data_IF_953044719415
#
_entry.id   IF_953044719415
#
_cell.length_a   1.000
_cell.length_b   1.000
_cell.length_c   1.000
_cell.angle_alpha   90.00
_cell.angle_beta   90.00
_cell.angle_gamma   90.00
#
_symmetry.space_group_name_H-M   'P 1'
#
loop_
_entity.id
_entity.type
_entity.pdbx_description
1 polymer ?
#
# COMPACT_ATOMS: atom_id res chain seq x y z
N UNK A 1 -28.38 -2.64 6.42
CA UNK A 1 -27.68 -3.86 7.46
C UNK A 1 -29.17 -4.28 8.19
N UNK A 2 -30.09 -4.27 8.76
CA UNK A 2 -30.91 -4.72 9.51
C UNK A 2 -31.51 -5.70 8.59
N UNK A 3 -32.25 -5.68 7.73
CA UNK A 3 -32.39 -6.55 6.61
C UNK A 3 -31.67 -7.69 5.84
N UNK A 4 -29.93 -6.88 5.48
CA UNK A 4 -28.98 -8.33 5.34
C UNK A 4 -28.94 -8.89 6.97
N UNK A 5 -28.68 -8.67 7.77
CA UNK A 5 -28.48 -9.31 8.87
C UNK A 5 -29.32 -10.53 9.48
N UNK A 6 -30.57 -9.94 9.22
CA UNK A 6 -31.81 -11.16 9.19
C UNK A 6 -31.67 -12.11 8.26
N UNK A 7 -31.78 -11.93 7.28
CA UNK A 7 -31.12 -12.48 5.63
C UNK A 7 -29.83 -13.78 6.24
N UNK A 8 -29.18 -13.35 7.37
CA UNK A 8 -28.34 -14.42 7.99
C UNK A 8 -28.69 -15.06 9.04
N UNK A 9 -30.36 -14.64 9.69
CA UNK A 9 -31.04 -15.27 10.40
C UNK A 9 -29.78 -14.52 11.66
N UNK A 10 -29.33 -13.44 11.90
CA UNK A 10 -28.71 -12.87 12.80
C UNK A 10 -29.60 -11.51 13.60
N UNK A 11 -30.12 -11.21 14.65
CA UNK A 11 -30.37 -10.54 15.37
C UNK A 11 -29.50 -9.15 15.23
N UNK A 12 -30.10 -8.21 14.73
CA UNK A 12 -29.37 -6.61 14.17
C UNK A 12 -28.73 -6.03 15.54
N UNK A 13 -29.59 -6.36 16.77
CA UNK A 13 -29.24 -5.50 18.11
C UNK A 13 -28.20 -6.02 18.94
N UNK A 14 -28.51 -7.25 19.00
CA UNK A 14 -27.28 -8.20 19.40
C UNK A 14 -26.19 -7.89 19.36
N UNK A 15 -26.24 -8.38 17.59
CA UNK A 15 -25.13 -8.48 16.81
C UNK A 15 -24.44 -6.68 17.00
N UNK A 16 -25.07 -5.80 17.11
CA UNK A 16 -24.41 -4.31 17.11
C UNK A 16 -24.21 -4.03 18.29
N UNK A 17 -24.56 -4.30 19.46
CA UNK A 17 -23.95 -4.66 20.54
C UNK A 17 -22.47 -5.00 20.85
N UNK A 18 -22.52 -6.06 20.26
CA UNK A 18 -21.08 -7.02 20.07
C UNK A 18 -20.09 -5.91 19.88
N UNK A 19 -20.90 -5.54 18.26
CA UNK A 19 -19.38 -4.75 17.86
C UNK A 19 -19.26 -3.62 18.75
N UNK A 20 -20.18 -2.65 19.38
CA UNK A 20 -20.17 -1.90 20.29
C UNK A 20 -18.93 -1.95 21.54
N UNK A 21 -19.36 -3.37 21.91
CA UNK A 21 -18.54 -3.70 23.28
C UNK A 21 -17.48 -4.23 23.28
N UNK A 22 -17.10 -4.73 21.71
CA UNK A 22 -15.67 -5.59 21.60
C UNK A 22 -14.68 -4.97 20.51
N UNK A 23 -13.51 -5.05 20.47
CA UNK A 23 -12.64 -4.38 19.38
C UNK A 23 -12.64 -5.54 18.13
N UNK A 24 -13.64 -5.18 17.43
CA UNK A 24 -13.97 -5.84 16.49
C UNK A 24 -14.55 -5.00 14.93
N UNK A 25 -14.48 -5.61 14.32
CA UNK A 25 -15.03 -4.76 12.79
C UNK A 25 -15.82 -5.94 11.21
N UNK A 26 -16.81 -5.49 11.22
CA UNK A 26 -17.44 -6.18 10.07
C UNK A 26 -17.28 -5.56 8.97
N UNK A 27 -16.64 -6.14 7.97
CA UNK A 27 -15.74 -6.16 6.88
C UNK A 27 -15.97 -7.07 5.41
N UNK A 28 -15.13 -6.38 4.64
CA UNK A 28 -15.36 -7.42 3.41
C UNK A 28 -16.48 -7.18 2.62
N UNK A 29 -16.55 -8.00 1.77
CA UNK A 29 -17.28 -7.88 0.20
C UNK A 29 -18.89 -7.44 0.64
N UNK A 30 -19.35 -8.13 1.97
CA UNK A 30 -20.63 -7.39 2.28
C UNK A 30 -21.02 -6.02 2.80
N UNK A 31 -19.54 -5.84 3.11
CA UNK A 31 -19.35 -4.21 3.91
C UNK A 31 -19.79 -3.10 2.39
N UNK A 32 -19.02 -3.76 2.03
CA UNK A 32 -18.72 -2.89 0.38
C UNK A 32 -19.94 -3.16 -0.30
N UNK A 33 -20.93 -3.84 -0.43
CA UNK A 33 -21.99 -3.70 -1.10
C UNK A 33 -22.80 -2.95 -0.39
N UNK A 34 -23.08 -2.89 0.65
CA UNK A 34 -23.97 -2.60 1.91
C UNK A 34 -23.25 -0.95 1.82
N UNK A 35 -22.33 -0.39 1.66
CA UNK A 35 -21.31 0.96 1.40
C UNK A 35 -21.95 1.36 0.20
N UNK A 36 -22.18 0.60 -0.29
CA UNK A 36 -22.55 1.16 -2.13
C UNK A 36 -24.14 1.21 -2.04
N UNK A 37 -24.91 0.48 -1.57
CA UNK A 37 -26.13 0.29 -1.27
C UNK A 37 -26.86 2.22 -0.21
N UNK A 38 -25.72 2.28 0.66
CA UNK A 38 -26.34 3.12 1.35
C UNK A 38 -25.80 4.85 0.77
N UNK A 39 -25.27 4.61 -0.46
CA UNK A 39 -24.33 5.87 -0.76
C UNK A 39 -25.35 5.92 -2.32
N UNK A 40 -26.57 5.44 -2.62
CA UNK A 40 -27.29 5.03 -3.41
C UNK A 40 -26.88 4.51 -4.74
N UNK A 41 -25.64 3.36 -4.42
CA UNK A 41 -24.96 2.94 -5.40
C UNK A 41 -25.72 1.40 -5.82
N UNK A 42 -25.66 0.52 -7.29
CA UNK A 42 -25.96 -0.29 -7.72
C UNK A 42 -24.79 -1.46 -6.96
N UNK A 43 -24.79 -2.16 -6.03
CA UNK A 43 -23.69 -2.84 -6.04
C UNK A 43 -22.99 -3.64 -7.33
N UNK A 44 -24.21 -4.51 -8.53
CA UNK A 44 -23.90 -5.60 -9.05
C UNK A 44 -23.43 -6.73 -8.65
N UNK A 45 -23.25 -7.10 -7.29
CA UNK A 45 -22.87 -8.32 -6.60
C UNK A 45 -23.82 -8.87 -5.46
N UNK A 46 -23.98 -10.17 -5.66
CA UNK A 46 -24.84 -10.71 -3.79
C UNK A 46 -23.04 -10.69 -3.11
N UNK A 47 -23.16 -10.15 -1.99
CA UNK A 47 -21.92 -10.83 -0.96
C UNK A 47 -22.17 -12.15 -0.23
N UNK A 48 -21.19 -12.92 -0.32
CA UNK A 48 -20.87 -14.45 -0.15
C UNK A 48 -20.96 -14.61 1.20
N UNK A 49 -20.33 -13.68 2.16
CA UNK A 49 -20.39 -14.13 3.15
C UNK A 49 -19.83 -12.72 4.26
N UNK A 50 -20.07 -13.08 5.46
CA UNK A 50 -19.89 -11.96 6.67
C UNK A 50 -18.67 -12.15 7.08
N UNK A 51 -17.77 -11.13 7.14
CA UNK A 51 -16.49 -11.44 7.70
C UNK A 51 -16.17 -10.48 8.73
N UNK A 52 -15.92 -10.89 9.87
CA UNK A 52 -15.42 -10.14 10.83
C UNK A 52 -13.97 -9.73 11.62
N UNK A 53 -13.34 -9.04 11.66
CA UNK A 53 -11.92 -8.83 12.22
C UNK A 53 -12.35 -8.67 13.65
N UNK A 54 -11.35 -9.65 14.23
CA UNK A 54 -11.44 -9.51 15.97
C UNK A 54 -9.83 -9.23 16.43
N UNK A 55 -9.87 -8.39 17.71
CA UNK A 55 -8.79 -8.46 18.46
C UNK A 55 -9.02 -10.02 19.50
N UNK A 56 -8.38 -10.97 19.64
CA UNK A 56 -8.67 -11.81 20.76
C UNK A 56 -7.71 -11.11 22.02
N UNK A 57 -9.06 -10.16 22.75
CA UNK A 57 -8.11 -9.81 24.20
C UNK A 57 -8.70 -10.53 24.84
N UNK A 58 -8.52 -10.46 26.31
CA UNK A 58 -9.66 -10.75 27.39
C UNK A 58 -9.65 -9.43 28.18
N UNK A 59 -10.78 -8.72 27.43
CA UNK A 59 -11.37 -7.89 27.97
C UNK A 59 -12.46 -8.46 29.07
N UNK A 60 -11.86 -7.46 30.26
CA UNK A 60 -12.85 -7.26 31.20
C UNK A 60 -14.18 -6.54 31.37
N UNK A 61 -15.51 -6.73 31.04
CA UNK A 61 -16.55 -6.63 31.19
C UNK A 61 -17.58 -6.61 32.35
N UNK A 62 -18.99 -5.67 32.27
CA UNK A 62 -19.59 -6.04 33.35
C UNK A 62 -20.75 -6.59 32.67
N UNK A 63 -21.72 -7.42 33.18
CA UNK A 63 -22.77 -7.90 32.22
C UNK A 63 -23.84 -8.52 32.97
N UNK A 64 -24.70 -7.57 33.09
CA UNK A 64 -25.74 -8.21 33.91
C UNK A 64 -25.45 -8.07 35.84
N UNK A 65 -24.46 -6.42 35.72
CA UNK A 65 -23.41 -6.59 37.18
C UNK A 65 -22.77 -6.91 37.78
N UNK A 66 -22.58 -8.35 36.60
CA UNK A 66 -21.29 -9.36 37.26
C UNK A 66 -19.82 -9.24 36.27
N UNK A 67 -18.75 -9.23 36.95
CA UNK A 67 -17.53 -9.09 36.12
C UNK A 67 -17.47 -10.65 35.21
N UNK A 68 -17.42 -10.49 33.67
CA UNK A 68 -16.99 -11.56 32.82
C UNK A 68 -15.70 -11.31 32.14
N UNK A 69 -15.33 -12.34 32.26
CA UNK A 69 -13.77 -12.64 31.61
C UNK A 69 -13.92 -13.36 30.18
N UNK A 70 -14.62 -12.85 29.00
CA UNK A 70 -14.76 -13.81 28.18
C UNK A 70 -14.04 -13.03 26.79
N UNK A 71 -13.17 -13.72 26.28
CA UNK A 71 -12.50 -13.11 25.02
C UNK A 71 -13.46 -13.22 24.13
N UNK A 72 -13.11 -11.66 22.74
CA UNK A 72 -13.96 -11.37 21.69
C UNK A 72 -14.31 -12.22 20.72
N UNK A 73 -13.23 -13.45 20.67
CA UNK A 73 -13.58 -14.67 20.20
C UNK A 73 -14.64 -15.49 20.93
N UNK A 74 -14.41 -15.64 21.84
CA UNK A 74 -15.92 -16.56 22.63
C UNK A 74 -16.97 -15.94 22.68
N UNK A 75 -17.24 -14.87 22.65
CA UNK A 75 -18.44 -13.64 22.83
C UNK A 75 -19.15 -14.26 21.08
N UNK A 76 -18.25 -13.63 20.06
CA UNK A 76 -18.58 -13.87 18.94
C UNK A 76 -19.34 -14.93 18.66
N UNK A 77 -18.26 -16.33 19.12
CA UNK A 77 -18.46 -17.82 18.78
C UNK A 77 -19.90 -18.44 19.79
N UNK A 78 -19.71 -17.89 20.87
CA UNK A 78 -21.09 -17.85 21.43
C UNK A 78 -22.44 -17.81 20.64
N UNK A 79 -22.61 -16.36 20.64
CA UNK A 79 -23.49 -15.74 19.32
C UNK A 79 -23.75 -16.39 18.41
N UNK A 80 -22.59 -16.88 17.56
CA UNK A 80 -22.80 -17.40 16.49
C UNK A 80 -23.84 -19.16 16.61
N UNK A 81 -23.09 -19.04 17.24
CA UNK A 81 -23.48 -20.93 18.23
C UNK A 81 -24.95 -20.68 18.25
N UNK A 82 -25.49 -19.68 19.45
CA UNK A 82 -26.77 -19.26 19.75
C UNK A 82 -27.85 -19.03 18.74
N UNK A 83 -27.34 -18.87 17.12
CA UNK A 83 -28.29 -18.07 16.49
C UNK A 83 -28.07 -19.42 15.18
N UNK A 84 -27.59 -20.71 15.59
CA UNK A 84 -28.23 -21.70 14.52
C UNK A 84 -26.77 -22.05 13.90
N UNK A 85 -26.05 -21.13 13.85
CA UNK A 85 -24.56 -21.48 13.32
C UNK A 85 -23.90 -22.73 13.68
N UNK A 86 -23.04 -23.40 12.77
CA UNK A 86 -21.97 -24.30 13.29
C UNK A 86 -20.65 -24.03 12.84
N UNK A 87 -19.75 -23.96 13.52
CA UNK A 87 -18.46 -24.11 13.08
C UNK A 87 -17.50 -24.91 12.29
N UNK A 88 -17.91 -25.03 11.24
CA UNK A 88 -17.46 -25.78 9.84
C UNK A 88 -15.73 -26.39 9.75
N UNK A 89 -15.26 -25.03 10.01
CA UNK A 89 -13.53 -24.82 9.75
C UNK A 89 -13.06 -24.05 10.75
N UNK A 90 -11.85 -24.44 10.75
CA UNK A 90 -10.70 -24.00 11.96
C UNK A 90 -9.37 -23.69 11.14
N UNK A 91 -9.32 -22.79 10.62
CA UNK A 91 -7.98 -22.49 10.10
C UNK A 91 -6.95 -22.14 11.19
N UNK A 92 -5.56 -22.62 11.53
CA UNK A 92 -4.50 -22.41 11.93
C UNK A 92 -3.66 -21.27 10.87
N UNK A 93 -2.72 -20.30 11.14
CA UNK A 93 -1.72 -19.86 10.24
C UNK A 93 -1.37 -20.67 9.62
N UNK A 94 -0.84 -21.66 9.33
CA UNK A 94 0.26 -22.51 8.68
C UNK A 94 -0.23 -23.11 7.30
N UNK A 95 -1.24 -22.76 6.98
CA UNK A 95 -1.42 -22.70 5.55
C UNK A 95 -1.11 -21.85 4.45
N UNK A 96 -0.16 -21.43 3.88
CA UNK A 96 0.47 -21.37 2.51
C UNK A 96 -1.00 -19.75 2.02
N UNK A 97 -2.01 -19.75 2.08
CA UNK A 97 -2.64 -19.07 1.46
C UNK A 97 -2.72 -17.35 2.06
N UNK A 98 -2.87 -17.18 3.91
CA UNK A 98 -2.43 -16.60 4.52
C UNK A 98 -1.32 -15.98 5.17
N UNK A 99 0.21 -16.64 4.60
CA UNK A 99 0.97 -16.23 4.81
C UNK A 99 1.68 -14.89 4.79
N UNK A 100 0.99 -14.21 4.03
CA UNK A 100 0.81 -12.37 2.97
C UNK A 100 0.27 -11.87 4.21
N UNK A 101 -0.59 -12.26 5.06
CA UNK A 101 -1.50 -11.47 5.75
C UNK A 101 -0.81 -11.57 7.40
N UNK A 102 0.35 -10.65 7.48
CA UNK A 102 0.69 -10.66 8.97
C UNK A 102 -0.58 -10.79 9.64
N UNK A 103 0.16 -11.36 11.18
CA UNK A 103 -1.14 -11.05 12.12
C UNK A 103 -2.60 -11.94 12.67
N UNK A 104 -2.39 -12.47 11.19
CA UNK A 104 -3.90 -13.60 11.30
C UNK A 104 -3.19 -14.25 12.29
N UNK A 105 -4.07 -14.87 13.17
CA UNK A 105 -3.82 -15.96 14.55
C UNK A 105 -4.51 -17.26 13.76
N UNK A 106 -6.01 -17.21 13.39
CA UNK A 106 -6.57 -18.12 13.66
C UNK A 106 -7.77 -17.18 12.04
N UNK A 107 -8.24 -18.13 11.68
CA UNK A 107 -9.70 -17.99 10.59
C UNK A 107 -11.13 -19.12 11.43
N UNK A 108 -12.39 -18.68 11.75
CA UNK A 108 -13.31 -19.46 12.32
C UNK A 108 -14.19 -19.31 11.29
N UNK A 109 -14.74 -20.85 10.42
CA UNK A 109 -15.47 -20.55 9.54
C UNK A 109 -17.29 -20.88 10.01
N UNK A 110 -18.05 -20.14 10.49
CA UNK A 110 -19.23 -21.05 10.56
C UNK A 110 -20.30 -20.75 9.70
N UNK A 111 -20.82 -21.73 9.47
CA UNK A 111 -22.32 -21.75 8.18
C UNK A 111 -23.70 -22.29 8.90
N UNK A 112 -24.95 -21.40 8.78
CA UNK A 112 -25.74 -21.73 8.90
C UNK A 112 -26.66 -22.51 7.83
N UNK A 113 -27.62 -23.44 8.54
CA UNK A 113 -28.37 -24.30 8.13
C UNK A 113 -28.92 -23.91 6.65
N UNK A 114 -29.32 -22.71 6.77
CA UNK A 114 -29.88 -21.74 5.28
C UNK A 114 -28.82 -21.65 4.01
N UNK A 115 -27.42 -21.92 4.71
CA UNK A 115 -26.06 -21.96 3.40
C UNK A 115 -25.68 -20.24 3.81
N UNK A 116 -26.10 -19.38 4.33
CA UNK A 116 -25.18 -18.23 5.21
C UNK A 116 -23.71 -18.50 5.55
N UNK A 117 -22.57 -17.76 5.37
CA UNK A 117 -21.40 -17.95 6.29
C UNK A 117 -20.82 -16.89 7.01
N UNK A 118 -20.53 -16.87 7.97
CA UNK A 118 -19.70 -15.73 9.11
C UNK A 118 -18.28 -16.66 8.63
N UNK A 119 -17.24 -15.49 8.82
CA UNK A 119 -16.07 -15.85 8.78
C UNK A 119 -15.87 -14.78 10.15
N UNK A 120 -15.10 -15.34 11.23
CA UNK A 120 -14.37 -14.95 12.19
C UNK A 120 -13.13 -14.96 11.99
N UNK A 121 -12.59 -13.90 11.46
CA UNK A 121 -10.71 -13.36 11.66
C UNK A 121 -10.12 -13.20 12.76
N UNK A 122 -9.42 -13.38 13.69
CA UNK A 122 -8.40 -13.20 14.41
C UNK A 122 -7.87 -12.50 13.99
N UNK A 123 -7.10 -11.33 14.66
CA UNK A 123 -5.83 -10.86 15.00
C UNK A 123 -5.10 -10.69 16.03
N UNK A 124 -3.74 -10.40 16.24
CA UNK A 124 -3.26 -10.10 17.56
C UNK A 124 -3.15 -8.47 17.90
N UNK A 125 -3.64 -7.85 16.67
CA UNK A 125 -3.43 -6.37 17.27
C UNK A 125 -4.34 -5.81 17.49
N UNK A 126 -4.24 -4.20 17.87
CA UNK A 126 -5.22 -3.41 18.58
C UNK A 126 -6.29 -2.39 17.66
N UNK A 127 -5.55 -2.04 16.46
CA UNK A 127 -5.71 -1.18 15.54
C UNK A 127 -6.50 -1.93 14.69
N UNK A 128 -7.72 -2.22 14.18
CA UNK A 128 -8.26 -3.15 13.41
C UNK A 128 -8.51 -2.27 11.81
N UNK A 129 -8.64 -1.10 11.95
CA UNK A 129 -8.62 -0.17 10.97
C UNK A 129 -7.39 0.27 10.03
N UNK A 130 -6.20 0.48 10.65
CA UNK A 130 -4.82 0.69 10.47
C UNK A 130 -4.57 -1.00 9.83
N UNK A 131 -4.80 -2.08 10.59
CA UNK A 131 -4.68 -3.31 9.58
C UNK A 131 -4.59 -3.27 8.72
N UNK A 132 -6.19 -2.59 8.22
CA UNK A 132 -6.71 -3.32 6.94
C UNK A 132 -6.35 -2.37 6.37
N UNK A 133 -6.02 -0.85 6.10
CA UNK A 133 -5.38 0.27 5.36
C UNK A 133 -4.04 -0.49 5.21
N UNK A 134 -3.08 -1.36 6.09
CA UNK A 134 -1.86 -1.73 5.75
C UNK A 134 -1.72 -2.91 5.07
N UNK A 135 -2.25 -4.10 5.50
CA UNK A 135 -2.50 -5.09 4.59
C UNK A 135 -3.29 -5.64 3.46
N UNK A 136 -4.03 -4.71 3.82
CA UNK A 136 -5.11 -5.32 2.29
C UNK A 136 -4.31 -4.83 1.31
N UNK A 137 -4.54 -5.60 0.46
CA UNK A 137 -4.29 -5.20 -1.08
C UNK A 137 -5.00 -4.39 -1.94
N UNK A 138 -5.98 -4.54 -2.05
CA UNK A 138 -6.94 -3.38 -3.06
C UNK A 138 -7.92 -2.52 -1.77
N UNK A 139 -8.24 -1.20 -2.29
CA UNK A 139 -8.62 -0.02 -1.46
C UNK A 139 -10.51 -0.80 -0.99
N UNK A 140 -10.81 -1.24 -2.12
CA UNK A 140 -12.10 -2.05 -2.19
C UNK A 140 -12.58 -2.76 -1.33
N UNK A 141 -11.45 -3.39 -0.56
CA UNK A 141 -10.97 -4.37 0.64
C UNK A 141 -11.16 -3.54 1.58
N UNK A 142 -10.97 -2.14 1.65
CA UNK A 142 -10.97 -1.33 3.57
C UNK A 142 -12.11 -0.79 3.89
N UNK A 143 -13.35 -1.55 3.61
CA UNK A 143 -14.79 -0.90 3.93
C UNK A 143 -15.11 -1.52 5.14
N UNK A 144 -15.94 -0.76 5.79
CA UNK A 144 -15.68 -1.81 6.97
C UNK A 144 -17.73 -0.89 7.50
N UNK A 145 -17.90 -1.61 8.78
CA UNK A 145 -19.28 -0.53 9.49
C UNK A 145 -18.89 -0.16 10.66
N UNK A 146 -19.22 0.66 10.99
CA UNK A 146 -19.00 1.43 12.26
C UNK A 146 -20.62 1.56 13.49
N UNK A 147 -20.38 0.12 13.99
CA UNK A 147 -21.55 -0.05 14.99
C UNK A 147 -22.12 1.36 15.80
N UNK A 148 -21.08 2.40 16.29
CA UNK A 148 -21.48 3.57 16.71
C UNK A 148 -21.84 4.82 15.68
N UNK A 149 -21.51 4.84 15.01
CA UNK A 149 -22.38 6.06 14.27
C UNK A 149 -23.30 5.22 13.30
N UNK A 150 -23.19 3.95 13.65
CA UNK A 150 -24.49 3.24 12.06
C UNK A 150 -24.06 3.27 10.99
N UNK A 151 -22.90 3.81 10.19
CA UNK A 151 -22.72 4.03 8.79
C UNK A 151 -21.58 2.66 8.29
N UNK A 152 -21.10 2.63 7.36
CA UNK A 152 -20.49 2.27 6.48
C UNK A 152 -19.83 2.98 5.72
N UNK A 153 -18.23 2.43 6.31
CA UNK A 153 -17.02 3.26 5.83
C UNK A 153 -15.98 2.85 4.92
N UNK A 154 -15.69 3.61 4.25
CA UNK A 154 -14.30 2.90 3.34
C UNK A 154 -12.99 4.25 3.41
N UNK A 155 -11.86 3.27 3.66
CA UNK A 155 -10.76 4.01 3.36
C UNK A 155 -10.42 4.96 2.23
N UNK A 156 -11.15 4.51 0.73
CA UNK A 156 -11.04 5.46 -0.24
C UNK A 156 -12.45 5.71 -1.00
N UNK A 157 -12.45 7.00 -0.98
CA UNK A 157 -13.90 7.63 -1.67
C UNK A 157 -13.54 7.17 -3.22
N UNK A 158 -12.54 6.88 -4.11
CA UNK A 158 -12.43 6.45 -5.36
C UNK A 158 -13.50 5.11 -5.43
N UNK A 159 -14.12 4.44 -4.46
CA UNK A 159 -15.17 3.03 -3.86
C UNK A 159 -16.17 3.81 -4.60
N UNK A 160 -16.80 4.69 -4.32
CA UNK A 160 -17.86 5.82 -4.79
C UNK A 160 -18.41 5.32 -6.19
N UNK A 161 -16.97 5.83 -7.03
CA UNK A 161 -16.81 5.94 -8.58
C UNK A 161 -16.92 4.38 -8.84
N UNK A 162 -16.83 3.13 -8.64
CA UNK A 162 -16.94 1.85 -8.38
C UNK A 162 -15.39 1.86 -9.19
N UNK A 163 -14.13 2.73 -8.73
CA UNK A 163 -12.94 2.43 -8.65
C UNK A 163 -12.18 1.51 -7.66
N UNK A 164 -11.15 1.05 -8.16
CA UNK A 164 -10.51 0.47 -6.85
C UNK A 164 -8.78 0.82 -7.35
N UNK A 165 -7.99 0.46 -6.37
CA UNK A 165 -6.32 0.70 -6.59
C UNK A 165 -5.91 -0.22 -5.72
N UNK A 166 -4.73 -0.80 -6.36
CA UNK A 166 -3.33 -1.76 -5.53
C UNK A 166 -3.23 -0.47 -4.30
N UNK A 167 -3.15 -1.26 -3.25
CA UNK A 167 -2.89 -0.74 -1.48
C UNK A 167 -1.59 -0.63 -1.59
N UNK A 168 -0.63 0.18 -1.18
CA UNK A 168 0.73 0.04 -1.08
C UNK A 168 0.87 -0.96 -0.02
N UNK A 169 1.19 -1.80 -0.21
CA UNK A 169 1.91 -3.11 0.91
C UNK A 169 3.21 -4.30 0.30
N UNK A 170 3.94 -4.72 0.89
CA UNK A 170 4.83 -5.80 0.77
C UNK A 170 3.68 -7.14 -0.32
N UNK A 171 2.83 -6.50 -0.90
CA UNK A 171 2.19 -7.52 -1.86
C UNK A 171 2.47 -8.04 -3.16
N UNK A 172 3.98 -9.09 -3.15
CA UNK A 172 3.89 -9.20 -4.94
C UNK A 172 2.94 -9.43 -5.70
N UNK A 173 2.63 -9.10 -6.88
CA UNK A 173 1.56 -9.68 -7.50
C UNK A 173 1.63 -11.15 -7.74
N UNK A 174 0.98 -11.53 -6.77
CA UNK A 174 0.39 -13.05 -7.14
C UNK A 174 -0.44 -13.47 -8.12
N UNK A 175 -0.66 -14.69 -8.09
CA UNK A 175 -1.76 -15.12 -8.82
C UNK A 175 -3.35 -14.97 -8.04
N UNK A 176 -3.28 -14.80 -6.37
CA UNK A 176 -4.19 -14.25 -5.45
C UNK A 176 -4.74 -13.01 -5.83
N UNK A 177 -3.89 -11.89 -6.04
CA UNK A 177 -3.86 -10.71 -6.24
C UNK A 177 -4.88 -10.60 -7.73
N UNK A 178 -4.26 -11.42 -8.36
CA UNK A 178 -4.84 -11.16 -10.26
C UNK A 178 -6.32 -11.60 -9.59
N UNK A 179 -6.42 -12.58 -9.30
CA UNK A 179 -7.83 -13.59 -9.06
C UNK A 179 -9.23 -12.37 -8.00
N UNK A 180 -8.32 -11.63 -7.34
CA UNK A 180 -9.03 -10.85 -6.68
C UNK A 180 -9.62 -9.46 -7.45
N UNK A 181 -8.36 -9.02 -8.28
CA UNK A 181 -8.72 -8.10 -9.15
C UNK A 181 -9.76 -8.33 -10.33
N UNK A 182 -9.77 -9.78 -11.09
CA UNK A 182 -10.69 -10.31 -11.71
C UNK A 182 -11.88 -9.99 -11.32
N UNK A 183 -11.94 -10.96 -9.92
CA UNK A 183 -13.33 -10.58 -9.22
C UNK A 183 -14.24 -9.14 -8.87
N UNK A 184 -13.48 -8.22 -8.82
CA UNK A 184 -13.69 -6.90 -9.11
C UNK A 184 -14.06 -6.38 -10.04
N UNK A 185 -13.23 -6.58 -11.00
CA UNK A 185 -13.85 -6.06 -12.75
C UNK A 185 -14.79 -6.64 -12.66
N UNK A 186 -15.12 -8.16 -12.76
CA UNK A 186 -16.79 -8.45 -12.87
C UNK A 186 -17.90 -8.43 -12.05
N UNK A 187 -17.55 -7.28 -10.88
CA UNK A 187 -18.18 -6.55 -10.48
C UNK A 187 -18.83 -5.45 -10.67
N UNK A 188 -18.07 -5.07 -11.99
CA UNK A 188 -18.35 -3.64 -12.76
C UNK A 188 -17.09 -2.71 -11.76
N UNK A 189 -15.97 -3.05 -11.13
CA UNK A 189 -15.09 -1.85 -10.73
C UNK A 189 -14.24 -1.85 -11.80
N UNK A 190 -13.31 -0.67 -12.02
CA UNK A 190 -12.66 -0.23 -12.70
C UNK A 190 -11.33 0.03 -12.06
N UNK A 191 -10.32 -1.06 -12.44
CA UNK A 191 -8.28 -0.93 -11.83
C UNK A 191 -7.80 0.26 -12.42
N UNK A 192 -7.94 1.38 -11.33
CA UNK A 192 -7.01 2.90 -11.68
C UNK A 192 -6.04 2.93 -10.64
N UNK A 193 -5.32 3.30 -10.90
CA UNK A 193 -3.51 3.88 -10.20
C UNK A 193 -4.27 4.79 -9.14
N UNK A 194 -3.84 4.19 -7.74
CA UNK A 194 -4.12 4.82 -6.83
C UNK A 194 -4.09 6.29 -6.53
N UNK A 195 -5.20 6.94 -5.91
CA UNK A 195 -5.00 8.49 -5.73
C UNK A 195 -4.54 8.58 -4.20
N UNK A 196 -3.59 9.20 -3.95
CA UNK A 196 -3.42 9.10 -1.94
C UNK A 196 -3.98 8.89 -1.10
N UNK A 197 -3.79 7.49 -0.53
CA UNK A 197 -4.48 7.89 0.92
C UNK A 197 -4.48 8.22 2.21
N UNK A 198 -3.51 8.73 2.42
CA UNK A 198 -3.20 9.59 3.13
C UNK A 198 -2.16 10.99 3.31
N UNK A 199 -2.09 11.90 2.17
CA UNK A 199 -2.10 13.19 1.96
C UNK A 199 -2.16 13.80 1.05
N UNK A 200 -3.43 13.87 0.69
CA UNK A 200 -4.17 14.54 -0.39
C UNK A 200 -3.48 15.78 -0.20
N UNK A 201 -2.41 16.35 -1.43
CA UNK A 201 -2.19 17.72 -2.02
C UNK A 201 -3.59 18.63 -2.59
N UNK A 202 -4.18 19.33 -1.97
CA UNK A 202 -5.49 19.98 -2.56
C UNK A 202 -5.06 21.15 -3.08
N UNK A 203 -3.60 21.88 -3.44
CA UNK A 203 -3.25 22.90 -4.18
C UNK A 203 -3.82 24.09 -4.57
N UNK A 204 -4.60 23.83 -3.49
CA UNK A 204 -5.85 25.24 -3.13
C UNK A 204 -4.96 26.80 -3.37
N UNK A 205 -3.71 26.77 -3.15
CA UNK A 205 -2.64 27.93 -3.61
C UNK A 205 -2.52 28.24 -4.66
N UNK A 206 -1.64 26.96 -5.23
CA UNK A 206 -1.55 27.33 -6.98
C UNK A 206 -2.12 28.63 -7.61
N UNK A 207 -1.82 29.43 -8.10
CA UNK A 207 -2.09 30.77 -8.77
C UNK A 207 -2.33 31.65 -7.34
N UNK A 208 -2.87 31.50 -6.75
CA UNK A 208 -2.98 33.03 -5.54
C UNK A 208 -1.93 33.74 -5.80
N UNK A 209 -1.78 35.00 -5.28
CA UNK A 209 -0.75 36.22 -4.94
C UNK A 209 0.27 35.47 -4.27
N UNK A 210 -0.05 34.96 -2.98
CA UNK A 210 0.94 33.89 -2.36
C UNK A 210 1.66 32.35 -2.22
N UNK A 211 1.62 32.37 -3.39
CA UNK A 211 2.36 31.08 -4.00
C UNK A 211 3.81 31.33 -3.45
N UNK A 212 4.32 29.96 -3.28
CA UNK A 212 5.63 30.15 -2.99
C UNK A 212 6.51 29.47 -4.27
N UNK A 213 5.48 29.00 -5.23
CA UNK A 213 6.27 28.63 -6.49
C UNK A 213 5.76 29.79 -7.75
N UNK A 214 5.03 30.72 -7.32
CA UNK A 214 5.27 31.72 -8.41
C UNK A 214 6.45 32.25 -8.80
N UNK A 215 7.08 32.51 -10.53
CA UNK A 215 8.31 32.40 -11.07
C UNK A 215 9.01 31.54 -10.62
N UNK A 216 9.08 30.44 -10.47
CA UNK A 216 10.10 29.60 -10.21
C UNK A 216 9.84 28.51 -11.59
N UNK A 217 10.94 28.52 -12.53
CA UNK A 217 11.54 27.65 -13.36
C UNK A 217 11.39 26.26 -12.67
N UNK A 218 11.06 25.18 -13.56
CA UNK A 218 11.41 23.53 -13.19
C UNK A 218 11.95 23.27 -14.69
N UNK A 219 13.26 22.61 -14.76
CA UNK A 219 13.37 21.38 -15.86
C UNK A 219 12.89 20.06 -16.21
N UNK A 220 11.40 20.32 -17.31
CA UNK A 220 11.32 19.17 -17.37
C UNK A 220 12.17 17.92 -18.11
N UNK A 221 12.42 16.62 -17.50
CA UNK A 221 14.03 16.24 -17.82
C UNK A 221 13.30 15.05 -18.70
N UNK A 222 11.84 15.04 -19.23
CA UNK A 222 11.77 14.20 -20.27
C UNK A 222 11.51 14.54 -21.95
N UNK A 223 10.75 15.83 -21.52
CA UNK A 223 10.59 16.63 -22.25
C UNK A 223 11.51 18.02 -22.62
N UNK A 224 12.69 17.95 -22.06
CA UNK A 224 13.64 18.66 -21.99
C UNK A 224 13.86 19.92 -22.07
N UNK A 225 12.76 20.49 -21.78
CA UNK A 225 12.13 22.21 -21.22
C UNK A 225 12.17 22.49 -19.94
N UNK A 226 11.98 24.01 -20.11
CA UNK A 226 12.11 24.66 -18.76
C UNK A 226 10.32 25.26 -18.33
N UNK A 227 9.66 24.47 -17.81
CA UNK A 227 8.09 24.81 -17.68
C UNK A 227 7.78 25.58 -16.54
N UNK A 228 6.99 26.37 -16.49
CA UNK A 228 6.60 27.38 -14.89
C UNK A 228 5.68 26.55 -14.26
N UNK A 229 6.47 26.40 -12.77
CA UNK A 229 6.26 25.11 -12.01
C UNK A 229 4.78 25.40 -11.33
N UNK A 230 3.91 26.68 -11.11
CA UNK A 230 2.39 26.90 -11.12
C UNK A 230 1.82 26.18 -12.04
N UNK A 231 1.99 26.35 -13.14
CA UNK A 231 1.04 25.92 -14.49
C UNK A 231 1.04 24.36 -14.64
N UNK A 232 2.93 24.34 -14.84
CA UNK A 232 2.95 22.32 -14.92
C UNK A 232 2.09 21.66 -13.68
N UNK A 233 2.29 21.79 -12.20
CA UNK A 233 1.86 21.37 -11.21
C UNK A 233 0.07 21.60 -11.03
N UNK A 234 -0.24 22.82 -11.81
CA UNK A 234 -1.57 22.74 -12.23
C UNK A 234 -2.13 22.16 -12.89
N UNK A 235 -1.49 21.67 -14.11
CA UNK A 235 -1.97 20.79 -15.01
C UNK A 235 -2.65 19.37 -14.73
N UNK A 236 -1.99 18.72 -13.87
CA UNK A 236 -2.57 17.34 -13.54
C UNK A 236 -1.52 17.29 -11.72
N UNK A 237 -2.80 16.43 -10.97
CA UNK A 237 -2.37 15.94 -10.21
C UNK A 237 -1.14 15.31 -10.09
N UNK A 238 -1.18 14.51 -11.19
CA UNK A 238 0.41 13.31 -11.20
C UNK A 238 1.59 13.96 -11.53
N UNK A 239 1.77 15.71 -11.68
CA UNK A 239 2.76 16.28 -12.11
C UNK A 239 3.50 16.25 -10.27
N UNK A 240 4.51 16.22 -10.17
CA UNK A 240 5.22 16.52 -8.57
C UNK A 240 7.07 17.56 -9.76
N UNK A 241 7.05 18.14 -8.76
CA UNK A 241 8.26 19.04 -8.62
C UNK A 241 9.87 18.40 -7.60
N UNK A 242 10.76 18.16 -8.41
CA UNK A 242 11.86 17.92 -7.21
C UNK A 242 12.63 18.60 -7.22
N UNK A 243 13.25 19.34 -6.00
CA UNK A 243 14.48 20.52 -5.59
C UNK A 243 15.51 19.90 -5.57
N UNK A 244 16.57 20.04 -5.85
CA UNK A 244 18.17 19.47 -5.56
C UNK A 244 18.23 20.68 -5.72
N UNK A 245 18.91 20.77 -4.75
CA UNK A 245 19.74 21.88 -4.15
C UNK A 245 18.63 23.19 -4.58
N UNK A 246 19.52 24.32 -4.94
CA UNK A 246 18.69 25.54 -5.65
C UNK A 246 17.97 25.26 -7.44
N UNK A 247 17.88 23.66 -7.51
CA UNK A 247 17.52 23.65 -8.85
C UNK A 247 15.81 22.66 -8.63
N UNK A 248 15.08 23.23 -9.54
CA UNK A 248 13.42 22.83 -9.60
C UNK A 248 13.70 21.77 -11.05
N UNK A 249 13.17 20.53 -10.82
CA UNK A 249 13.20 19.29 -11.73
C UNK A 249 11.35 19.20 -11.89
N UNK A 250 11.15 18.97 -13.09
CA UNK A 250 9.54 19.02 -13.48
C UNK A 250 9.43 17.34 -13.79
N UNK A 251 8.30 16.43 -13.21
CA UNK A 251 8.19 15.33 -13.76
C UNK A 251 6.72 15.09 -13.56
N UNK A 252 5.98 14.30 -14.85
CA UNK A 252 4.99 13.11 -14.49
C UNK A 252 5.62 11.74 -13.34
N UNK A 253 4.53 11.55 -12.27
CA UNK A 253 5.05 10.83 -11.59
C UNK A 253 5.04 9.21 -12.31
N UNK A 254 4.35 8.80 -12.99
CA UNK A 254 4.16 6.97 -14.01
C UNK A 254 6.15 6.96 -14.33
N UNK A 255 6.16 8.41 -15.20
CA UNK A 255 7.28 8.27 -15.81
C UNK A 255 8.76 8.43 -15.28
N UNK A 256 8.48 9.26 -14.39
CA UNK A 256 9.64 9.29 -13.06
C UNK A 256 10.15 7.99 -12.38
N UNK A 257 8.71 7.17 -11.91
CA UNK A 257 8.69 5.85 -11.33
C UNK A 257 9.62 5.17 -12.09
N UNK A 258 8.57 5.12 -13.21
CA UNK A 258 9.48 4.08 -14.59
C UNK A 258 10.97 4.32 -14.66
N UNK A 259 11.08 5.25 -14.85
CA UNK A 259 12.85 5.46 -15.18
C UNK A 259 13.40 5.40 -14.12
N UNK A 260 13.06 5.73 -12.55
CA UNK A 260 13.84 5.11 -11.92
C UNK A 260 13.63 3.83 -12.01
N UNK A 261 12.80 3.18 -11.88
CA UNK A 261 13.03 1.23 -11.70
C UNK A 261 14.16 0.29 -12.89
N UNK A 262 14.66 1.52 -14.09
CA UNK A 262 15.54 1.13 -14.94
C UNK A 262 16.65 1.15 -13.93
N UNK A 263 17.15 2.41 -12.87
CA UNK A 263 18.47 2.48 -12.50
C UNK A 263 18.18 2.40 -10.95
N UNK A 264 17.61 1.16 -10.86
CA UNK A 264 17.92 0.14 -9.32
C UNK A 264 19.75 -0.47 -8.92
N UNK A 265 19.49 0.10 -8.19
CA UNK A 265 20.75 -0.23 -7.29
C UNK A 265 20.77 -0.38 -6.07
N UNK A 266 21.91 -1.73 -5.49
CA UNK A 266 21.98 -2.42 -4.70
C UNK A 266 23.04 -1.67 -3.62
N UNK A 267 22.79 -1.04 -2.64
CA UNK A 267 24.05 -0.04 -1.94
C UNK A 267 24.08 -1.24 -0.25
N UNK A 268 25.93 -1.16 -0.62
CA UNK A 268 26.24 -1.97 0.76
C UNK A 268 25.93 -1.61 2.07
N UNK A 269 25.45 -1.60 3.47
CA UNK A 269 25.44 -1.36 4.81
C UNK A 269 25.96 -2.40 5.31
N UNK A 270 26.09 -1.97 6.97
CA UNK A 270 27.12 -2.84 8.59
C UNK A 270 25.74 -3.98 8.35
N UNK A 271 24.23 -3.19 8.29
CA UNK A 271 23.49 -4.65 8.02
C UNK A 271 22.62 -5.82 7.05
N UNK A 272 23.73 -5.38 6.35
CA UNK A 272 23.75 -5.98 4.63
C UNK A 272 23.66 -5.18 3.49
N UNK A 273 22.37 -5.51 2.42
CA UNK A 273 22.59 -4.18 1.87
C UNK A 273 21.02 -3.93 1.50
N UNK A 274 20.82 -2.31 1.31
CA UNK A 274 19.57 -1.73 0.75
C UNK A 274 19.40 -1.63 -0.53
N UNK A 275 18.34 -1.57 -1.14
CA UNK A 275 17.37 -1.29 -2.22
C UNK A 275 17.44 0.56 -2.63
N UNK A 276 18.04 0.85 -3.12
CA UNK A 276 17.99 2.24 -4.06
C UNK A 276 17.73 2.58 -5.54
N UNK A 277 17.07 3.77 -5.90
CA UNK A 277 17.37 4.02 -7.04
C UNK A 277 17.27 5.30 -7.68
N UNK A 278 17.45 5.72 -8.42
CA UNK A 278 18.53 6.70 -9.59
C UNK A 278 17.58 7.75 -9.97
N UNK A 279 17.52 9.34 -9.70
CA UNK A 279 16.88 9.68 -10.34
C UNK A 279 16.98 10.22 -12.12
N UNK A 280 16.42 10.54 -12.92
CA UNK A 280 17.30 10.89 -14.38
C UNK A 280 17.93 11.88 -14.09
N UNK A 281 18.66 12.42 -13.44
CA UNK A 281 19.74 13.34 -13.01
C UNK A 281 20.65 12.85 -11.79
N UNK A 282 20.64 11.43 -11.69
CA UNK A 282 21.88 10.95 -11.00
C UNK A 282 21.90 10.97 -9.36
N UNK A 283 21.03 11.18 -8.93
CA UNK A 283 20.70 11.11 -7.40
C UNK A 283 19.92 9.91 -6.84
N UNK A 284 20.91 9.14 -5.66
CA UNK A 284 20.44 8.13 -5.18
C UNK A 284 19.43 8.35 -4.12
N UNK A 285 18.01 7.69 -4.22
CA UNK A 285 16.76 7.63 -3.15
C UNK A 285 16.93 6.41 -3.03
N UNK A 286 16.39 5.80 -1.31
CA UNK A 286 16.03 4.85 -1.13
C UNK A 286 14.79 4.34 -1.73
N UNK A 287 14.18 2.75 -2.04
CA UNK A 287 12.93 2.26 -2.00
C UNK A 287 12.00 2.73 -1.50
N UNK A 288 12.18 3.28 -0.41
CA UNK A 288 10.49 3.62 -0.05
C UNK A 288 10.24 4.84 -0.66
N UNK A 289 10.60 5.77 -0.81
CA UNK A 289 10.48 7.18 -1.63
C UNK A 289 10.03 6.58 -3.30
N UNK A 290 10.88 5.81 -3.98
CA UNK A 290 10.34 4.99 -4.81
C UNK A 290 9.29 4.68 -5.17
N UNK A 291 9.02 3.97 -3.95
CA UNK A 291 7.28 3.37 -3.81
C UNK A 291 6.74 4.79 -3.75
N UNK A 292 6.58 5.06 -2.67
CA UNK A 292 5.55 6.53 -2.36
C UNK A 292 5.17 7.42 -3.47
N UNK A 293 6.37 8.08 -4.44
CA UNK A 293 6.05 8.84 -5.67
C UNK A 293 4.57 8.38 -6.39
N UNK A 294 4.43 7.03 -6.62
CA UNK A 294 2.99 6.69 -7.11
C UNK A 294 1.99 6.71 -6.21
N UNK A 295 2.38 6.51 -4.88
CA UNK A 295 1.39 6.51 -4.00
C UNK A 295 0.54 7.80 -3.28
N UNK A 296 1.84 8.47 -3.15
CA UNK A 296 1.57 9.84 -2.25
C UNK A 296 1.50 11.16 -3.06
N UNK A 297 0.51 12.13 -2.74
CA UNK A 297 0.21 13.17 -3.54
C UNK A 297 0.88 14.47 -2.76
N UNK A 298 1.94 14.24 -2.46
CA UNK A 298 2.89 15.11 -2.18
C UNK A 298 3.16 16.27 -3.36
N UNK A 299 3.14 17.32 -4.20
CA UNK A 299 3.61 18.30 -4.79
C UNK A 299 4.87 18.11 -5.21
N UNK A 300 5.79 18.55 -4.12
CA UNK A 300 6.99 18.68 -3.97
C UNK A 300 7.79 17.92 -3.05
N UNK A 301 9.39 17.19 -3.72
CA UNK A 301 10.26 16.44 -2.89
C UNK A 301 10.99 16.84 -3.19
N UNK A 302 11.68 17.32 -1.56
CA UNK A 302 13.13 18.28 -1.62
C UNK A 302 14.66 16.88 -1.46
N UNK A 303 15.81 16.76 -2.32
CA UNK A 303 16.85 16.02 -2.01
C UNK A 303 17.63 16.67 -1.28
N UNK A 304 17.77 15.95 0.44
CA UNK A 304 18.91 16.29 0.81
C UNK A 304 19.70 15.56 1.26
N UNK A 305 21.18 16.08 0.89
CA UNK A 305 22.43 15.48 0.67
C UNK A 305 22.67 14.34 1.96
N UNK A 306 22.74 13.18 1.91
CA UNK A 306 23.17 12.39 3.33
C UNK A 306 24.43 11.97 3.20
N UNK A 307 25.19 11.05 2.50
CA UNK A 307 26.42 10.87 2.74
C UNK A 307 26.57 10.46 0.94
N UNK A 308 27.99 10.07 1.04
CA UNK A 308 28.57 8.87 -0.66
C UNK A 308 28.96 8.04 0.03
N UNK A 309 28.37 6.83 -0.53
CA UNK A 309 28.95 5.76 -0.66
C UNK A 309 30.07 5.36 -1.98
N UNK A 310 31.00 4.23 -1.45
CA UNK A 310 31.89 3.75 -2.55
C UNK A 310 31.61 2.60 -3.01
N UNK A 311 31.50 1.85 -3.78
CA UNK A 311 31.54 0.71 -4.37
C UNK A 311 32.90 -0.25 -4.80
N UNK A 312 33.28 -1.44 -4.49
CA UNK A 312 34.08 -2.24 -4.77
C UNK A 312 35.34 -2.07 -5.91
N UNK A 313 34.16 -1.40 -6.82
CA UNK A 313 34.45 -0.73 -8.69
C UNK A 313 35.05 0.87 -8.36
N UNK A 314 35.56 1.08 -7.58
CA UNK A 314 35.42 2.56 -7.52
C UNK A 314 34.75 3.59 -8.00
N UNK A 315 33.46 2.99 -8.34
CA UNK A 315 32.15 4.24 -8.21
C UNK A 315 31.83 4.69 -6.93
N UNK A 316 31.49 6.27 -6.89
CA UNK A 316 31.25 6.72 -5.96
C UNK A 316 29.40 7.02 -5.99
N UNK A 317 28.76 6.93 -5.53
CA UNK A 317 26.95 7.44 -5.53
C UNK A 317 27.13 8.36 -4.16
N UNK A 318 25.99 9.34 -4.49
CA UNK A 318 25.45 9.94 -3.46
C UNK A 318 24.18 10.11 -3.24
N UNK A 319 23.85 9.59 -1.98
CA UNK A 319 22.68 9.32 -0.99
C UNK A 319 21.97 10.13 -0.77
N UNK A 320 20.77 10.60 -0.93
CA UNK A 320 19.85 11.38 -0.15
C UNK A 320 18.62 11.22 0.19
N UNK A 321 18.34 11.78 1.62
CA UNK A 321 16.95 11.90 2.35
C UNK A 321 16.16 12.80 1.38
N UNK A 322 15.01 12.19 1.55
CA UNK A 322 13.79 12.92 0.59
C UNK A 322 12.66 13.30 1.91
N UNK A 323 12.80 14.74 1.44
CA UNK A 323 11.50 15.86 2.18
C UNK A 323 10.24 15.71 1.26
N UNK A 324 8.98 15.37 1.50
CA UNK A 324 8.21 15.36 1.15
C UNK A 324 6.52 16.65 1.56
N UNK A 325 6.61 17.71 0.98
CA UNK A 325 5.65 18.48 0.95
C UNK A 325 4.07 18.68 -0.11
N UNK A 326 2.87 19.15 0.12
CA UNK A 326 2.02 19.86 -0.49
C UNK A 326 2.64 20.93 -0.69
N UNK A 327 2.10 21.56 -1.85
CA UNK A 327 2.11 23.02 -2.06
C UNK A 327 1.95 24.04 -0.64
N UNK A 328 0.73 24.12 0.29
CA UNK A 328 0.53 24.87 1.34
C UNK A 328 1.68 24.41 2.46
N UNK A 329 2.31 23.14 2.32
CA UNK A 329 3.53 22.57 3.48
C UNK A 329 4.32 23.23 3.08
N UNK A 330 4.72 23.46 1.79
CA UNK A 330 6.07 24.18 1.12
C UNK A 330 6.30 25.73 1.50
N UNK A 331 5.08 26.62 1.85
CA UNK A 331 4.61 27.51 2.23
C UNK A 331 4.77 27.98 3.23
N UNK A 332 4.66 26.88 4.12
CA UNK A 332 5.04 27.24 6.07
C UNK A 332 5.80 26.37 6.19
N UNK A 333 6.76 25.83 5.66
CA UNK A 333 7.68 25.24 5.59
C UNK A 333 7.27 23.70 6.77
N UNK A 334 6.45 23.00 6.22
CA UNK A 334 5.65 22.07 7.47
C UNK A 334 5.91 20.86 6.21
N UNK A 335 6.97 20.05 6.38
CA UNK A 335 7.21 18.54 6.04
C UNK A 335 6.29 17.59 6.16
N UNK A 336 5.62 17.02 5.47
CA UNK A 336 4.63 16.34 5.23
C UNK A 336 5.35 15.00 5.55
N UNK A 337 6.28 14.41 4.73
CA UNK A 337 6.77 13.25 5.21
C UNK A 337 8.13 13.35 5.11
N UNK A 338 9.26 12.35 5.98
CA UNK A 338 10.69 12.62 5.86
C UNK A 338 11.05 10.98 5.47
N UNK A 339 11.52 10.86 4.79
CA UNK A 339 12.57 9.47 4.23
C UNK A 339 14.04 9.74 4.53
N UNK A 340 14.51 9.13 5.25
CA UNK A 340 16.04 9.15 5.88
C UNK A 340 16.83 7.47 5.28
N UNK A 341 17.71 7.48 4.36
CA UNK A 341 18.42 6.43 4.37
C UNK A 341 19.29 5.49 5.63
N UNK A 342 19.43 4.26 5.98
CA UNK A 342 20.45 4.39 7.19
C UNK A 342 21.53 4.88 7.42
N UNK A 343 21.76 4.78 8.33
CA UNK A 343 22.88 5.92 9.10
C UNK A 343 24.46 5.72 8.42
N UNK A 344 25.30 6.16 8.04
CA UNK A 344 26.56 6.31 7.40
C UNK A 344 27.46 5.91 8.51
N UNK A 345 27.06 5.42 9.84
CA UNK A 345 27.80 4.48 10.90
C UNK A 345 27.90 2.88 10.98
N UNK A 346 26.45 2.93 10.01
CA UNK A 346 26.34 1.71 9.56
C UNK A 346 26.57 1.32 8.07
N UNK A 347 28.11 1.50 7.69
CA UNK A 347 28.56 1.50 6.53
C UNK A 347 30.38 0.68 6.58
N UNK A 348 30.72 -0.72 6.30
CA UNK A 348 32.08 -0.97 6.27
C UNK A 348 32.62 -0.79 5.56
N UNK A 349 33.79 0.05 6.14
CA UNK A 349 35.05 0.34 5.25
C UNK A 349 35.81 -1.10 5.23
N UNK A 350 36.02 -1.48 3.88
CA UNK A 350 36.30 -3.08 3.82
C UNK A 350 37.73 -3.20 4.24
N UNK A 351 37.71 -4.22 5.05
CA UNK A 351 38.92 -4.50 6.18
C UNK A 351 39.51 -5.42 4.59
N UNK A 352 40.58 -4.84 4.68
CA UNK A 352 41.81 -5.43 3.68
C UNK A 352 41.99 -6.75 4.11
N UNK A 353 41.42 -7.99 4.17
CA UNK A 353 42.46 -9.11 4.68
C UNK A 353 42.94 -9.68 3.37
N UNK A 354 44.72 -9.44 3.91
CA UNK A 354 45.39 -10.14 2.34
C UNK A 354 45.21 -11.77 2.40
N UNK A 355 44.73 -12.19 1.67
CA UNK A 355 44.79 -13.60 1.25
C UNK A 355 46.16 -13.33 0.05
N UNK A 356 47.11 -13.53 0.63
CA UNK A 356 47.67 -14.45 0.02
C UNK A 356 47.99 -16.33 -0.12
N UNK A 357 47.61 -16.04 -1.66
CA UNK A 357 47.76 -17.52 -2.69
C UNK A 357 48.73 -17.91 -3.73
N UNK A 358 49.38 -18.32 -3.96
CA UNK A 358 50.20 -18.22 -5.02
C UNK A 358 49.79 -18.56 -6.30
N UNK A 359 49.94 -17.62 -7.61
CA UNK A 359 49.48 -17.54 -8.67
C UNK A 359 50.19 -19.32 -9.47
N UNK A 360 49.43 -19.49 -10.27
CA UNK A 360 50.14 -20.76 -11.50
C UNK A 360 50.04 -19.31 -12.82
N UNK A 361 51.39 -19.51 -13.61
CA UNK A 361 51.45 -18.88 -14.58
C UNK A 361 51.11 -19.23 -15.86
N UNK A 362 50.81 -18.02 -17.11
CA UNK A 362 49.91 -18.15 -17.88
C UNK A 362 50.14 -19.20 -19.46
N UNK A 363 49.02 -20.13 -19.67
CA UNK A 363 48.49 -20.35 -20.93
C UNK A 363 47.57 -20.27 -21.49
N UNK A 364 46.64 -19.87 -22.47
CA UNK A 364 45.41 -19.75 -23.06
C UNK A 364 44.47 -20.56 -22.86
N UNK A 365 43.31 -19.57 -22.78
CA UNK A 365 42.41 -19.46 -24.03
C UNK A 365 41.87 -18.03 -23.98
N UNK A 366 41.48 -17.53 -24.82
CA UNK A 366 40.16 -16.21 -25.12
C UNK A 366 39.15 -17.54 -25.01
N UNK A 367 38.20 -16.95 -23.92
CA UNK A 367 36.74 -16.72 -24.44
C UNK A 367 36.13 -15.53 -23.56
N UNK A 368 34.92 -15.35 -24.10
CA UNK A 368 34.46 -13.46 -23.22
C UNK A 368 33.85 -14.16 -22.18
N UNK A 369 34.07 -13.79 -20.88
CA UNK A 369 33.31 -13.88 -19.94
C UNK A 369 32.15 -12.98 -19.81
N UNK A 370 30.86 -13.87 -20.73
CA UNK A 370 29.94 -13.19 -20.26
C UNK A 370 29.10 -14.09 -18.80
N UNK A 371 28.99 -13.70 -17.58
CA UNK A 371 28.52 -14.58 -17.03
C UNK A 371 28.84 -14.00 -15.30
N UNK A 372 27.29 -12.77 -15.41
CA UNK A 372 26.70 -13.16 -14.11
C UNK A 372 25.72 -11.68 -14.11
N UNK A 373 25.28 -12.31 -15.02
CA UNK A 373 23.45 -11.20 -15.14
C UNK A 373 22.85 -11.52 -13.48
N UNK A 374 22.39 -10.63 -12.59
CA UNK A 374 21.81 -10.46 -11.71
C UNK A 374 20.77 -11.24 -12.84
N UNK A 375 19.79 -12.33 -11.80
CA UNK A 375 19.12 -13.18 -11.77
C UNK A 375 17.37 -11.79 -11.69
N UNK A 376 16.68 -11.27 -12.51
CA UNK A 376 15.74 -10.52 -12.79
C UNK A 376 15.10 -11.35 -11.29
N UNK A 377 14.10 -10.64 -10.91
CA UNK A 377 12.67 -10.82 -10.06
C UNK A 377 11.73 -10.49 -11.36
N UNK A 378 11.32 -11.58 -12.05
CA UNK A 378 9.96 -11.63 -13.44
C UNK A 378 9.18 -11.10 -12.70
N UNK A 379 8.67 -11.04 -11.51
CA UNK A 379 7.60 -10.49 -11.00
C UNK A 379 7.15 -8.98 -11.42
N UNK A 380 7.67 -8.39 -11.41
CA UNK A 380 7.57 -6.44 -11.49
C UNK A 380 7.86 -6.14 -12.89
N UNK A 381 8.15 -7.25 -14.17
CA UNK A 381 8.31 -6.82 -15.48
C UNK A 381 7.21 -7.63 -15.88
N UNK A 382 6.90 -8.51 -14.98
CA UNK A 382 5.39 -9.08 -15.96
C UNK A 382 3.85 -8.67 -15.55
N UNK A 383 4.23 -8.25 -14.14
CA UNK A 383 2.97 -6.78 -13.82
C UNK A 383 2.64 -5.79 -14.62
N UNK A 384 3.64 -5.17 -14.83
CA UNK A 384 4.03 -4.25 -15.69
C UNK A 384 3.69 -4.20 -16.77
N UNK A 385 3.84 -5.36 -17.85
CA UNK A 385 3.57 -5.50 -19.33
C UNK A 385 2.24 -6.05 -19.61
N UNK A 386 1.87 -6.78 -18.44
CA UNK A 386 0.65 -7.58 -18.31
C UNK A 386 -0.91 -6.34 -17.81
N UNK A 387 -0.20 -5.31 -17.07
CA UNK A 387 -0.92 -4.28 -16.60
C UNK A 387 -1.39 -3.82 -18.28
N UNK A 388 -0.20 -3.35 -19.01
CA UNK A 388 -0.30 -2.35 -20.15
C UNK A 388 -1.41 -3.48 -21.35
N UNK A 389 -0.81 -4.88 -20.89
CA UNK A 389 -1.75 -5.98 -21.82
C UNK A 389 -3.20 -6.20 -21.69
N UNK A 390 -3.45 -5.88 -20.61
CA UNK A 390 -4.64 -6.05 -19.96
C UNK A 390 -5.57 -4.23 -20.27
N UNK A 391 -4.82 -3.28 -19.89
CA UNK A 391 -5.51 -1.92 -20.27
C UNK A 391 -5.75 -2.28 -21.79
N UNK A 392 -5.12 -2.71 -22.53
CA UNK A 392 -4.90 -2.87 -24.06
C UNK A 392 -6.34 -3.83 -24.78
N UNK A 393 -6.63 -5.08 -23.81
CA UNK A 393 -7.18 -5.98 -23.98
C UNK A 393 -8.91 -5.33 -23.55
N UNK A 394 -9.10 -4.72 -22.68
CA UNK A 394 -9.85 -3.89 -21.82
C UNK A 394 -10.13 -2.93 -22.25
N UNK A 395 -9.55 -2.64 -23.69
CA UNK A 395 -10.38 -1.33 -24.43
C UNK A 395 -10.31 -0.36 -23.98
N UNK A 396 -9.49 0.22 -22.84
CA UNK A 396 -9.50 1.53 -21.73
C UNK A 396 -8.58 2.45 -22.57
N UNK A 397 -8.51 3.41 -23.62
CA UNK A 397 -7.75 3.97 -24.38
C UNK A 397 -7.00 5.18 -23.31
N UNK A 398 -6.18 5.38 -23.42
CA UNK A 398 -5.35 6.56 -22.48
C UNK A 398 -5.93 7.90 -22.69
N UNK A 399 -6.28 8.76 -22.25
CA UNK A 399 -6.25 10.15 -22.23
C UNK A 399 -4.74 10.72 -22.43
#
# INVERSE_FOLDING_TARGET
MESFLQSYSIPCAPFKDLLKTTNSLFTGSAALALYLQQEGIEPSFIPNNLNLLVQDTHCLFFENGHLNQKSTVMRFSTFLLSNGYNLTTKFESDQASYQTLKQIQQVLSFLHPSGTEVHLIVLIVSDLQDYMNTNFDLSACCTWYDARTDRFETADEITLNKEISILPGQHPYTDTLRTRIEKYVSRGFTLVLPASIHSQDKRLTLGKSGCPLIGIKAYDMMELEEVDAVHYLSASKKHLLIKSGQQYYAFHRTTLYDCMQLRRVIVPCSSGAFEAFETPFNQTIIHHVHRMITYEDFSLFELIFAYNVSFNNGRQKSIFSVNCYTVEGWKTNTVGAIFAPPSHMDMVLPLVVPIVNPLPSPAMALAPIFEHIPVFDEDDLELQELLLSEWRQLGLHHP
#
